data_IF_698381477005
#
_entry.id   IF_698381477005
#
_cell.length_a   1.000
_cell.length_b   1.000
_cell.length_c   1.000
_cell.angle_alpha   90.00
_cell.angle_beta   90.00
_cell.angle_gamma   90.00
#
_symmetry.space_group_name_H-M   'P 1'
#
loop_
_entity.id
_entity.type
_entity.pdbx_description
1 polymer ?
#
# COMPACT_ATOMS: atom_id res chain seq x y z
N UNK A 1 -2.54 -1.37 -32.55
CA UNK A 1 -2.65 -0.62 -31.09
C UNK A 1 -3.20 -1.79 -30.38
N UNK A 2 -2.76 -2.00 -29.17
CA UNK A 2 -3.65 -3.32 -28.35
C UNK A 2 -4.08 -2.51 -27.13
N UNK A 3 -4.85 -3.29 -26.23
CA UNK A 3 -5.23 -2.79 -24.98
C UNK A 3 -3.93 -2.73 -24.46
N UNK A 4 -3.45 -3.86 -23.80
CA UNK A 4 -2.38 -4.09 -22.97
C UNK A 4 -0.49 -4.86 -23.67
N UNK A 5 0.17 -3.95 -22.99
CA UNK A 5 1.64 -4.47 -23.54
C UNK A 5 2.01 -5.68 -23.09
N UNK A 6 1.02 -6.93 -24.28
CA UNK A 6 1.43 -8.42 -23.65
C UNK A 6 2.41 -9.07 -24.22
N UNK A 7 3.89 -7.96 -24.59
CA UNK A 7 4.56 -8.73 -25.10
C UNK A 7 5.68 -8.06 -23.79
N UNK A 8 5.49 -7.10 -23.09
CA UNK A 8 5.76 -6.53 -21.56
C UNK A 8 5.47 -7.58 -20.68
N UNK A 9 4.00 -7.50 -20.48
CA UNK A 9 3.52 -8.45 -19.24
C UNK A 9 3.63 -10.16 -19.61
N UNK A 10 3.84 -10.57 -21.20
CA UNK A 10 4.45 -12.11 -21.42
C UNK A 10 5.75 -11.98 -20.67
N UNK A 11 6.34 -11.16 -20.86
CA UNK A 11 7.53 -11.62 -20.86
C UNK A 11 8.04 -11.53 -19.10
N UNK A 12 6.98 -10.84 -18.38
CA UNK A 12 7.04 -10.60 -16.84
C UNK A 12 6.77 -11.82 -16.44
N UNK A 13 5.36 -12.42 -16.54
CA UNK A 13 5.19 -13.60 -15.87
C UNK A 13 5.35 -14.59 -16.62
N UNK A 14 6.67 -14.70 -17.44
CA UNK A 14 6.54 -15.55 -18.73
C UNK A 14 5.51 -16.48 -18.68
N UNK A 15 4.31 -15.26 -19.57
CA UNK A 15 3.24 -16.28 -20.49
C UNK A 15 3.02 -16.20 -21.45
N UNK A 16 1.68 -16.29 -22.27
CA UNK A 16 1.70 -16.33 -23.93
C UNK A 16 0.07 -15.89 -23.98
N UNK A 17 -0.07 -14.68 -23.71
CA UNK A 17 -1.70 -14.08 -23.87
C UNK A 17 -1.83 -13.82 -25.24
N UNK A 18 -0.58 -13.54 -26.02
CA UNK A 18 -0.62 -12.31 -27.47
C UNK A 18 -0.55 -13.13 -28.57
N UNK A 19 -1.22 -14.57 -28.67
CA UNK A 19 -1.15 -15.48 -29.77
C UNK A 19 -1.98 -14.71 -30.89
N UNK A 20 -3.07 -14.55 -30.76
CA UNK A 20 -3.87 -13.69 -32.35
C UNK A 20 -3.06 -12.55 -32.69
N UNK A 21 -2.71 -11.55 -31.82
CA UNK A 21 -1.44 -10.33 -31.96
C UNK A 21 -0.29 -11.32 -32.77
N UNK A 22 0.68 -12.28 -32.18
CA UNK A 22 1.36 -12.78 -32.95
C UNK A 22 0.97 -13.21 -34.47
N UNK A 23 0.20 -13.73 -34.08
CA UNK A 23 -0.09 -14.43 -35.94
C UNK A 23 -0.57 -13.58 -36.49
N UNK A 24 -1.05 -12.27 -36.43
CA UNK A 24 -1.25 -11.37 -37.31
C UNK A 24 0.30 -10.40 -37.62
N UNK A 25 0.94 -10.44 -36.82
CA UNK A 25 2.25 -9.52 -37.21
C UNK A 25 2.92 -10.45 -37.72
N UNK A 26 3.31 -11.96 -37.28
CA UNK A 26 4.01 -12.72 -38.15
C UNK A 26 3.50 -13.09 -39.51
N UNK A 27 2.29 -13.66 -39.66
CA UNK A 27 1.82 -14.39 -40.63
C UNK A 27 1.53 -13.33 -41.74
N UNK A 28 0.62 -12.20 -41.40
CA UNK A 28 -0.40 -11.74 -42.60
C UNK A 28 0.56 -10.23 -41.84
N UNK A 29 1.22 -9.06 -41.58
CA UNK A 29 1.99 -7.97 -41.38
C UNK A 29 3.06 -8.15 -42.02
N UNK A 30 4.24 -9.40 -41.76
CA UNK A 30 5.26 -9.64 -42.28
C UNK A 30 5.94 -8.80 -42.52
N UNK A 31 6.22 -7.67 -41.32
CA UNK A 31 7.57 -6.84 -41.71
C UNK A 31 6.68 -5.43 -41.55
N UNK A 32 5.38 -5.11 -41.93
CA UNK A 32 4.90 -4.10 -41.73
C UNK A 32 3.97 -3.26 -40.83
N UNK A 33 4.37 -3.89 -39.64
CA UNK A 33 4.29 -3.53 -38.34
C UNK A 33 5.76 -2.50 -37.94
N UNK A 34 5.37 -1.25 -38.08
CA UNK A 34 6.47 -0.40 -37.54
C UNK A 34 6.73 -0.02 -35.97
N UNK A 35 5.65 0.15 -36.19
CA UNK A 35 5.12 0.56 -34.65
C UNK A 35 3.77 -0.33 -33.46
N UNK A 36 4.14 -1.17 -32.46
CA UNK A 36 3.13 -1.55 -32.04
C UNK A 36 3.28 -0.75 -30.34
N UNK A 37 2.03 0.08 -30.08
CA UNK A 37 1.19 0.63 -29.37
C UNK A 37 0.64 -0.05 -27.76
N UNK A 38 0.51 0.28 -26.81
CA UNK A 38 -0.34 -0.41 -25.58
C UNK A 38 -0.34 0.84 -24.51
N UNK A 39 -1.60 0.38 -23.84
CA UNK A 39 -1.50 1.07 -22.68
C UNK A 39 -1.65 0.46 -21.51
N UNK A 40 -2.79 0.61 -20.55
CA UNK A 40 -2.66 -0.15 -19.82
C UNK A 40 -1.96 -0.82 -18.23
N UNK A 41 -0.77 -0.41 -18.77
CA UNK A 41 1.00 -0.13 -17.75
C UNK A 41 0.60 1.64 -17.98
N UNK A 42 0.77 1.92 -16.65
CA UNK A 42 0.55 3.26 -16.36
C UNK A 42 1.62 4.38 -16.37
N UNK A 43 2.66 3.93 -17.11
CA UNK A 43 4.07 4.66 -17.39
C UNK A 43 3.89 4.52 -19.18
N UNK A 44 4.70 5.84 -18.87
CA UNK A 44 5.37 5.56 -20.51
C UNK A 44 6.92 4.70 -20.68
N UNK A 45 7.03 4.08 -21.77
CA UNK A 45 8.30 2.86 -22.20
C UNK A 45 8.23 2.90 -23.30
N UNK A 46 9.52 3.21 -24.19
CA UNK A 46 9.52 2.69 -25.44
C UNK A 46 10.78 1.62 -25.66
N UNK A 47 10.39 0.37 -26.55
CA UNK A 47 11.66 0.10 -26.71
C UNK A 47 11.98 0.01 -28.15
N UNK A 48 13.12 -0.05 -29.03
CA UNK A 48 13.40 -0.53 -30.29
C UNK A 48 14.62 -1.39 -30.90
N UNK A 49 14.10 -2.01 -31.50
CA UNK A 49 14.53 -2.75 -32.27
C UNK A 49 16.20 -3.13 -32.24
N UNK A 50 17.18 -3.50 -32.16
CA UNK A 50 18.40 -3.39 -32.33
C UNK A 50 18.88 -4.18 -33.75
N UNK A 51 19.54 -3.17 -34.55
CA UNK A 51 19.88 -3.77 -36.15
C UNK A 51 20.66 -5.02 -36.09
N UNK A 52 19.82 -6.32 -36.89
CA UNK A 52 20.57 -7.55 -36.61
C UNK A 52 20.10 -8.30 -37.78
N UNK A 53 20.70 -9.16 -38.05
CA UNK A 53 20.17 -10.36 -39.82
C UNK A 53 19.09 -11.15 -39.54
N UNK A 54 18.56 -10.81 -40.58
CA UNK A 54 17.10 -11.64 -40.68
C UNK A 54 15.66 -10.69 -40.07
N UNK A 55 14.48 -10.89 -40.86
CA UNK A 55 13.37 -10.07 -40.66
C UNK A 55 13.01 -9.36 -39.32
N UNK A 56 12.63 -8.24 -39.71
CA UNK A 56 12.41 -7.15 -38.18
C UNK A 56 10.65 -7.36 -38.51
N UNK A 57 9.74 -8.29 -37.23
CA UNK A 57 8.51 -8.22 -37.82
C UNK A 57 7.74 -6.80 -36.56
N UNK A 58 8.83 -5.92 -36.16
CA UNK A 58 8.18 -4.48 -35.44
C UNK A 58 9.30 -3.86 -34.88
N UNK A 59 9.39 -2.25 -35.24
CA UNK A 59 10.46 -1.66 -35.53
C UNK A 59 10.70 -0.96 -33.90
N UNK A 60 9.06 -0.43 -33.44
CA UNK A 60 9.55 0.00 -32.31
C UNK A 60 7.76 -0.41 -31.13
N UNK A 61 8.43 -1.03 -30.07
CA UNK A 61 7.47 -0.87 -28.75
C UNK A 61 6.87 -0.38 -27.67
N UNK A 62 6.01 0.38 -28.24
CA UNK A 62 5.62 1.34 -27.04
C UNK A 62 4.45 1.37 -26.23
N UNK A 63 5.08 1.87 -25.07
CA UNK A 63 3.84 1.50 -23.70
C UNK A 63 3.49 2.97 -23.60
N UNK A 64 2.23 3.30 -23.56
CA UNK A 64 1.70 4.70 -22.89
C UNK A 64 0.47 4.45 -22.91
N UNK A 65 0.54 4.11 -20.94
CA UNK A 65 -1.07 3.91 -20.33
C UNK A 65 -1.06 5.64 -19.65
N UNK A 66 -0.31 6.01 -19.41
CA UNK A 66 -0.14 7.59 -18.63
C UNK A 66 -1.53 7.81 -18.12
N UNK A 67 -2.82 8.03 -18.82
CA UNK A 67 -3.91 7.93 -18.54
C UNK A 67 -4.80 7.26 -17.38
N UNK A 68 -4.43 6.30 -16.79
CA UNK A 68 -4.78 5.61 -16.04
C UNK A 68 -4.94 6.22 -14.45
N UNK A 69 -5.19 5.40 -13.30
CA UNK A 69 -5.93 6.06 -11.99
C UNK A 69 -4.63 6.33 -11.15
N UNK A 70 -3.37 5.74 -11.19
CA UNK A 70 -2.78 5.95 -10.52
C UNK A 70 -0.73 5.14 -11.34
N UNK A 71 0.16 5.61 -10.85
CA UNK A 71 1.59 5.27 -11.70
C UNK A 71 1.78 3.95 -11.63
N UNK A 72 1.78 3.44 -12.66
CA UNK A 72 3.01 1.81 -12.35
C UNK A 72 4.28 2.21 -12.72
N UNK A 73 5.05 1.38 -12.04
CA UNK A 73 6.77 1.10 -11.84
C UNK A 73 7.17 0.96 -13.22
N UNK A 74 8.14 1.33 -13.75
CA UNK A 74 9.22 1.23 -14.69
C UNK A 74 10.11 0.11 -14.72
N UNK A 75 10.77 0.48 -13.51
CA UNK A 75 11.88 -0.32 -13.19
C UNK A 75 11.85 -2.10 -12.71
N UNK A 76 10.72 -2.50 -12.77
CA UNK A 76 10.32 -3.80 -12.81
C UNK A 76 10.84 -4.13 -14.33
N UNK A 77 10.18 -3.36 -14.92
CA UNK A 77 10.60 -4.11 -16.55
C UNK A 77 12.02 -3.79 -17.20
N UNK A 78 12.85 -2.93 -16.75
CA UNK A 78 14.33 -3.20 -17.54
C UNK A 78 14.94 -4.11 -17.70
N UNK A 79 14.22 -5.03 -17.12
CA UNK A 79 15.74 -6.33 -18.04
C UNK A 79 14.67 -6.78 -19.30
N UNK A 80 13.82 -6.20 -19.87
CA UNK A 80 13.20 -6.79 -21.10
C UNK A 80 14.03 -6.08 -22.12
N UNK A 81 14.43 -7.23 -23.30
CA UNK A 81 15.57 -7.54 -24.07
C UNK A 81 15.19 -8.24 -25.37
N UNK A 82 13.74 -9.05 -25.30
CA UNK A 82 13.90 -9.68 -26.43
C UNK A 82 12.10 -10.06 -27.10
N UNK A 83 11.94 -9.71 -28.17
CA UNK A 83 10.99 -10.22 -28.55
C UNK A 83 10.96 -10.90 -29.91
N UNK A 84 10.18 -11.94 -30.27
CA UNK A 84 10.12 -12.49 -31.92
C UNK A 84 11.77 -12.84 -31.63
N UNK A 85 12.26 -13.10 -31.42
CA UNK A 85 13.87 -13.79 -31.22
C UNK A 85 14.74 -12.67 -31.60
N UNK A 86 13.95 -11.30 -31.68
CA UNK A 86 15.10 -10.12 -31.86
C UNK A 86 15.23 -9.52 -30.51
N UNK A 87 16.40 -8.67 -30.48
CA UNK A 87 16.91 -7.59 -29.18
C UNK A 87 16.51 -6.36 -29.50
N UNK A 88 15.81 -6.05 -28.39
CA UNK A 88 15.13 -4.42 -28.28
C UNK A 88 15.97 -3.92 -26.64
N UNK A 89 15.94 -2.32 -27.43
CA UNK A 89 16.87 -1.80 -26.42
C UNK A 89 15.99 -0.78 -25.91
N UNK A 90 15.21 -0.10 -24.37
CA UNK A 90 14.77 0.56 -23.96
C UNK A 90 15.66 2.38 -24.25
N UNK A 91 14.76 3.04 -25.29
CA UNK A 91 15.37 4.51 -25.30
C UNK A 91 14.74 5.23 -24.34
N UNK A 92 13.79 5.32 -24.03
CA UNK A 92 13.05 5.80 -23.30
C UNK A 92 12.22 5.33 -22.03
N UNK A 93 11.96 6.09 -20.66
CA UNK A 93 11.23 5.51 -19.69
C UNK A 93 10.90 6.32 -18.91
N UNK A 94 9.39 6.33 -18.65
CA UNK A 94 8.81 7.81 -17.95
C UNK A 94 7.76 7.57 -16.95
N UNK A 95 7.98 7.26 -15.43
CA UNK A 95 9.52 8.15 -14.90
C UNK A 95 10.65 7.28 -15.14
N UNK A 96 11.75 7.78 -15.33
CA UNK A 96 12.80 6.57 -15.41
C UNK A 96 13.07 5.74 -14.39
N UNK A 97 13.58 4.66 -14.83
CA UNK A 97 14.07 3.74 -13.57
C UNK A 97 14.20 4.23 -12.30
N UNK A 98 15.16 4.64 -12.20
CA UNK A 98 15.96 5.42 -10.59
C UNK A 98 14.80 5.92 -9.94
N UNK A 99 14.16 6.99 -10.51
CA UNK A 99 13.20 7.75 -9.80
C UNK A 99 11.54 6.44 -9.73
N UNK A 100 11.60 6.08 -10.99
CA UNK A 100 10.75 4.71 -10.18
C UNK A 100 10.93 4.20 -8.79
N UNK A 101 11.96 3.75 -8.86
CA UNK A 101 12.46 2.70 -7.86
C UNK A 101 12.65 3.91 -6.51
N UNK A 102 13.10 4.74 -6.91
CA UNK A 102 12.71 6.06 -5.30
C UNK A 102 11.35 6.29 -4.92
N UNK A 103 10.35 6.38 -6.00
CA UNK A 103 8.94 6.58 -5.85
C UNK A 103 8.44 5.00 -4.85
N UNK A 104 8.82 4.09 -4.89
CA UNK A 104 8.52 2.98 -4.45
C UNK A 104 8.36 3.15 -2.93
N UNK A 105 9.78 3.89 -2.43
CA UNK A 105 9.95 4.19 -0.82
C UNK A 105 8.58 4.76 -0.16
N UNK A 106 8.07 4.92 -1.33
CA UNK A 106 6.78 5.93 -0.56
C UNK A 106 5.88 5.03 0.04
N UNK A 107 6.07 3.59 -0.16
CA UNK A 107 5.57 2.26 0.43
C UNK A 107 5.50 2.43 2.10
N UNK A 108 7.02 2.88 2.54
CA UNK A 108 7.33 2.90 3.72
C UNK A 108 6.78 3.80 4.57
N UNK A 109 7.13 5.21 3.70
CA UNK A 109 6.92 6.58 4.41
C UNK A 109 5.37 6.96 4.27
N UNK A 110 4.43 6.62 3.45
CA UNK A 110 3.10 6.97 2.99
C UNK A 110 2.09 6.18 3.08
N UNK A 111 2.41 4.86 3.07
CA UNK A 111 1.19 3.68 3.21
C UNK A 111 0.35 3.73 3.95
N UNK A 112 0.84 3.83 5.29
CA UNK A 112 -0.41 4.27 6.81
C UNK A 112 -0.94 5.46 6.56
N UNK A 113 -0.53 6.69 5.60
CA UNK A 113 -1.32 7.85 5.59
C UNK A 113 -2.38 7.73 4.80
N UNK A 114 -1.73 7.11 3.38
CA UNK A 114 -3.09 7.05 2.70
C UNK A 114 -3.94 5.44 2.43
N UNK A 115 -3.62 4.55 3.25
CA UNK A 115 -4.78 3.26 3.37
C UNK A 115 -4.63 2.69 4.88
N UNK A 116 -5.58 3.97 5.48
CA UNK A 116 -5.28 4.14 7.37
C UNK A 116 -6.52 3.42 7.33
N UNK A 117 -7.51 3.15 6.55
CA UNK A 117 -8.30 1.69 6.79
C UNK A 117 -7.78 0.69 7.09
N UNK A 118 -6.86 0.43 6.04
CA UNK A 118 -5.87 -1.08 6.47
C UNK A 118 -5.45 -1.26 8.42
N UNK A 119 -5.27 0.01 9.00
CA UNK A 119 -5.04 -0.36 10.66
C UNK A 119 -6.19 -0.93 11.13
N UNK A 120 -7.32 -0.72 11.06
CA UNK A 120 -8.28 -0.95 11.38
C UNK A 120 -8.35 -2.98 11.28
N UNK A 121 -8.41 -3.22 10.26
CA UNK A 121 -8.25 -4.69 9.79
C UNK A 121 -6.93 -5.08 10.31
N UNK A 122 -5.43 -4.86 10.28
CA UNK A 122 -4.76 -4.82 10.11
C UNK A 122 -4.43 -4.88 12.19
N UNK A 123 -4.82 -4.01 12.77
CA UNK A 123 -5.01 -4.11 14.29
C UNK A 123 -5.70 -5.61 15.16
N UNK A 124 -6.54 -5.82 14.61
CA UNK A 124 -7.73 -7.07 14.45
C UNK A 124 -7.03 -7.96 14.52
N UNK A 125 -6.07 -8.26 13.36
CA UNK A 125 -5.21 -9.06 13.24
C UNK A 125 -4.27 -9.37 13.91
N UNK A 126 -3.49 -8.10 14.34
CA UNK A 126 -2.16 -8.50 15.23
C UNK A 126 -2.65 -8.85 16.72
N UNK A 127 -4.35 -8.50 17.36
CA UNK A 127 -4.62 -8.56 18.73
C UNK A 127 -5.12 -10.14 18.47
N UNK A 128 -5.42 -11.00 17.17
CA UNK A 128 -5.91 -12.44 17.01
C UNK A 128 -4.33 -12.98 17.47
N UNK A 129 -3.69 -12.98 16.27
CA UNK A 129 -2.13 -13.10 16.60
C UNK A 129 -1.99 -13.93 17.94
N UNK A 130 -1.71 -12.46 19.26
CA UNK A 130 -1.56 -12.50 20.23
C UNK A 130 -2.66 -12.81 21.37
N UNK A 131 -3.68 -12.78 20.88
CA UNK A 131 -4.66 -13.32 21.90
C UNK A 131 -4.80 -14.34 22.84
N UNK A 132 -4.55 -15.64 22.33
CA UNK A 132 -4.16 -16.05 23.66
C UNK A 132 -2.80 -16.32 24.43
N UNK A 133 -2.01 -14.86 24.46
CA UNK A 133 -0.59 -14.84 24.95
C UNK A 133 -1.22 -13.53 26.04
N UNK A 134 -2.28 -13.37 26.07
CA UNK A 134 -2.52 -12.26 27.26
C UNK A 134 -3.58 -12.91 28.29
N UNK A 135 -2.68 -12.18 29.92
CA UNK A 135 -1.94 -11.75 30.17
C UNK A 135 -0.27 -12.29 30.51
N UNK A 136 0.49 -11.60 30.47
CA UNK A 136 1.64 -12.52 30.69
C UNK A 136 2.15 -12.23 32.17
N UNK A 137 1.96 -13.21 33.15
CA UNK A 137 2.01 -13.18 34.07
C UNK A 137 3.26 -13.44 35.17
N UNK A 138 4.48 -13.96 34.19
CA UNK A 138 6.07 -14.42 34.64
C UNK A 138 6.60 -13.14 33.64
N UNK A 139 6.53 -11.58 34.22
CA UNK A 139 7.61 -10.87 33.67
C UNK A 139 9.02 -10.49 34.55
N UNK A 140 8.73 -10.51 35.97
CA UNK A 140 10.22 -10.46 36.83
C UNK A 140 11.85 -10.70 36.45
N UNK A 141 11.72 -11.93 35.39
CA UNK A 141 12.67 -12.29 35.28
C UNK A 141 13.24 -11.27 34.48
N UNK A 142 12.45 -10.77 33.29
CA UNK A 142 12.72 -9.50 32.72
C UNK A 142 13.53 -8.18 33.29
N UNK A 143 13.05 -8.10 34.25
CA UNK A 143 13.08 -6.65 34.98
C UNK A 143 14.04 -6.86 36.20
N UNK A 144 14.78 -7.35 36.34
CA UNK A 144 15.28 -7.96 37.66
C UNK A 144 17.16 -8.25 37.19
N UNK A 145 17.68 -8.07 35.97
CA UNK A 145 18.67 -8.54 35.89
C UNK A 145 19.54 -7.18 35.42
N UNK A 146 21.11 -6.99 36.00
CA UNK A 146 21.44 -5.85 36.30
C UNK A 146 22.17 -5.12 35.00
N UNK A 147 22.15 -5.85 33.93
CA UNK A 147 22.60 -5.67 32.78
C UNK A 147 21.96 -5.72 31.61
N UNK A 148 22.01 -4.92 30.69
CA UNK A 148 21.27 -4.70 29.39
C UNK A 148 21.39 -5.64 28.65
N UNK A 149 22.69 -6.16 28.43
CA UNK A 149 22.21 -7.58 27.71
C UNK A 149 21.36 -8.84 28.30
N UNK A 150 21.51 -8.67 29.23
CA UNK A 150 20.51 -9.92 30.55
C UNK A 150 19.37 -9.33 29.73
N UNK A 151 18.75 -8.56 29.98
CA UNK A 151 17.55 -7.76 29.98
C UNK A 151 16.76 -8.24 28.18
N UNK A 152 18.14 -7.87 27.43
CA UNK A 152 17.98 -8.44 25.95
C UNK A 152 17.65 -9.66 25.73
N UNK A 153 18.41 -10.32 25.94
CA UNK A 153 18.11 -12.13 26.31
C UNK A 153 16.83 -12.29 26.67
N UNK A 154 16.59 -11.72 28.10
CA UNK A 154 15.54 -12.25 28.66
C UNK A 154 14.35 -12.26 28.03
N UNK A 155 13.93 -10.84 27.29
CA UNK A 155 13.00 -10.27 26.78
C UNK A 155 12.79 -11.40 25.38
N UNK A 156 13.76 -11.44 24.68
CA UNK A 156 13.84 -12.32 23.04
C UNK A 156 13.46 -13.74 23.73
N UNK A 157 13.95 -14.16 24.47
CA UNK A 157 13.14 -15.53 25.61
C UNK A 157 12.27 -15.55 25.65
N UNK A 158 11.59 -14.72 25.90
CA UNK A 158 10.23 -14.75 26.49
C UNK A 158 9.21 -14.52 25.41
N UNK A 159 9.31 -13.33 24.24
CA UNK A 159 9.00 -13.46 22.86
C UNK A 159 8.92 -15.20 22.16
N UNK A 160 10.66 -15.69 22.45
CA UNK A 160 10.21 -16.95 21.89
C UNK A 160 9.48 -18.11 22.54
N UNK A 161 9.41 -17.88 23.82
CA UNK A 161 8.28 -18.54 24.57
C UNK A 161 6.91 -18.65 24.39
N UNK A 162 6.96 -17.51 24.06
CA UNK A 162 5.15 -16.97 23.39
C UNK A 162 5.07 -17.66 22.22
N UNK A 163 5.39 -17.20 21.47
CA UNK A 163 6.00 -17.96 19.97
C UNK A 163 5.68 -19.27 20.14
N UNK A 164 6.27 -20.37 20.93
CA UNK A 164 6.05 -22.08 20.93
C UNK A 164 5.06 -22.06 21.61
N UNK A 165 4.39 -21.35 22.63
CA UNK A 165 3.10 -20.93 22.81
C UNK A 165 1.97 -21.33 21.99
N UNK A 166 1.73 -19.91 21.29
CA UNK A 166 0.99 -20.08 20.40
C UNK A 166 1.20 -21.26 19.29
N UNK A 167 2.09 -21.45 19.18
CA UNK A 167 1.94 -23.25 18.09
C UNK A 167 1.60 -23.86 18.52
N UNK A 168 1.91 -24.68 20.01
CA UNK A 168 1.66 -25.76 20.65
C UNK A 168 0.42 -25.90 21.45
N UNK A 169 -0.25 -24.68 22.43
CA UNK A 169 -0.67 -24.56 23.16
C UNK A 169 -2.12 -23.85 22.87
N UNK A 170 -2.38 -22.96 21.87
CA UNK A 170 -3.02 -21.61 21.41
C UNK A 170 -4.03 -22.46 20.54
N UNK A 171 -5.35 -22.41 20.36
CA UNK A 171 -6.23 -22.57 19.68
C UNK A 171 -6.82 -21.09 18.41
N UNK A 172 -7.18 -19.91 19.48
CA UNK A 172 -7.64 -19.12 18.70
C UNK A 172 -6.52 -18.22 18.00
N UNK A 173 -5.05 -17.86 18.70
CA UNK A 173 -4.25 -17.44 17.70
C UNK A 173 -3.06 -18.17 16.80
N UNK A 174 -3.44 -19.53 16.82
CA UNK A 174 -3.28 -20.55 15.86
C UNK A 174 -4.27 -20.36 14.42
N UNK A 175 -5.03 -20.72 14.80
CA UNK A 175 -6.17 -20.54 13.98
C UNK A 175 -6.20 -19.09 12.97
N UNK A 176 -6.18 -17.84 13.59
CA UNK A 176 -5.35 -16.50 12.89
C UNK A 176 -4.57 -16.62 12.60
N UNK A 177 -3.16 -17.13 13.16
CA UNK A 177 -1.91 -17.41 11.92
C UNK A 177 -2.27 -18.04 10.89
N UNK A 178 -2.84 -19.32 10.68
CA UNK A 178 -2.98 -20.24 9.44
C UNK A 178 -4.12 -19.76 8.45
N UNK A 179 -5.15 -18.79 9.36
CA UNK A 179 -6.17 -18.27 8.29
C UNK A 179 -5.06 -16.87 7.33
N UNK A 180 -4.08 -15.92 8.09
CA UNK A 180 -3.05 -15.42 7.64
C UNK A 180 -2.18 -15.83 6.95
N UNK A 181 -1.61 -16.97 7.27
CA UNK A 181 -0.86 -17.76 6.02
C UNK A 181 -1.90 -18.61 5.04
N UNK A 182 -3.03 -18.89 4.93
CA UNK A 182 -3.44 -18.76 3.81
C UNK A 182 -3.32 -18.14 2.65
N UNK A 183 -3.88 -16.83 3.68
CA UNK A 183 -4.26 -15.33 2.81
C UNK A 183 -2.91 -15.09 2.21
N UNK A 184 -2.06 -14.57 3.15
CA UNK A 184 -0.48 -14.15 2.48
C UNK A 184 -0.08 -15.38 1.35
N UNK A 185 -0.08 -16.45 1.34
CA UNK A 185 -0.09 -17.09 0.10
C UNK A 185 -1.07 -16.92 -0.74
N UNK A 186 -1.98 -16.58 -0.71
CA UNK A 186 -3.21 -16.61 -1.80
C UNK A 186 -2.84 -15.48 -2.74
N UNK A 187 -2.75 -14.22 -1.75
CA UNK A 187 -2.53 -12.82 -2.40
C UNK A 187 -1.09 -12.69 -3.12
N UNK A 188 -0.05 -13.57 -2.85
CA UNK A 188 1.29 -13.33 -3.49
C UNK A 188 0.44 -13.50 -5.45
N UNK A 189 0.72 -13.14 -6.25
CA UNK A 189 0.87 -12.95 -7.57
C UNK A 189 0.39 -14.44 -8.22
N UNK A 190 -0.77 -14.61 -8.85
CA UNK A 190 -1.08 -16.64 -9.16
C UNK A 190 0.13 -16.79 -9.88
N UNK A 191 0.61 -15.86 -11.23
CA UNK A 191 1.39 -16.30 -12.19
C UNK A 191 2.57 -16.58 -11.45
N UNK A 192 3.01 -16.34 -10.28
CA UNK A 192 4.56 -17.24 -10.09
C UNK A 192 4.30 -17.95 -9.16
N UNK A 193 5.50 -18.79 -9.27
CA UNK A 193 6.08 -20.41 -8.70
C UNK A 193 4.93 -20.40 -7.57
N UNK A 194 4.05 -21.28 -7.10
CA UNK A 194 3.87 -22.25 -5.46
C UNK A 194 4.80 -21.84 -4.84
N UNK A 195 6.27 -22.29 -4.87
CA UNK A 195 7.37 -22.82 -4.23
C UNK A 195 7.50 -20.95 -3.77
N UNK A 196 8.10 -20.14 -4.19
CA UNK A 196 7.64 -18.69 -4.22
C UNK A 196 6.77 -17.98 -3.67
N UNK A 197 5.75 -18.13 -3.55
CA UNK A 197 4.38 -17.66 -3.07
C UNK A 197 4.64 -18.33 -1.78
N UNK A 198 4.83 -19.59 -1.71
CA UNK A 198 4.85 -20.06 -0.33
C UNK A 198 5.81 -19.16 0.78
N UNK A 199 7.28 -18.86 0.21
CA UNK A 199 8.40 -18.32 0.71
C UNK A 199 8.17 -17.14 0.88
N UNK A 200 7.68 -16.05 0.46
CA UNK A 200 7.39 -15.28 0.35
C UNK A 200 5.68 -14.95 1.37
N UNK A 201 5.21 -15.37 1.19
CA UNK A 201 3.82 -15.60 2.35
C UNK A 201 4.04 -15.91 3.63
N UNK A 202 5.15 -17.09 3.62
CA UNK A 202 5.51 -17.40 5.08
C UNK A 202 6.44 -16.42 5.80
N UNK A 203 7.35 -15.92 5.43
CA UNK A 203 8.21 -14.80 5.83
C UNK A 203 7.88 -13.51 5.99
N UNK A 204 6.50 -13.10 5.13
CA UNK A 204 5.37 -11.80 5.74
C UNK A 204 4.81 -12.26 6.75
N UNK A 205 4.41 -13.49 7.03
CA UNK A 205 3.66 -13.77 8.38
C UNK A 205 4.50 -13.98 9.23
N UNK A 206 6.09 -14.36 9.24
CA UNK A 206 6.44 -14.22 10.00
C UNK A 206 7.03 -12.93 10.77
N UNK A 207 7.16 -12.74 9.86
CA UNK A 207 7.57 -10.62 10.26
C UNK A 207 6.43 -9.95 11.21
N UNK A 208 5.04 -10.19 10.62
CA UNK A 208 3.44 -10.08 11.29
C UNK A 208 3.88 -10.90 12.80
N UNK A 209 4.05 -11.57 12.86
CA UNK A 209 3.95 -12.75 14.10
C UNK A 209 4.77 -12.35 15.23
N UNK A 210 5.67 -12.20 14.24
CA UNK A 210 6.98 -11.60 15.47
C UNK A 210 6.88 -10.19 16.02
N UNK A 211 6.33 -9.08 15.03
CA UNK A 211 6.05 -8.15 15.38
C UNK A 211 4.92 -7.47 16.44
N UNK A 212 3.98 -8.53 16.44
CA UNK A 212 2.49 -8.97 17.23
C UNK A 212 3.27 -9.08 18.60
N UNK A 213 4.32 -9.86 18.74
CA UNK A 213 4.23 -10.73 20.30
C UNK A 213 5.43 -9.77 20.65
N UNK A 214 6.17 -8.98 19.78
CA UNK A 214 7.25 -7.94 20.50
C UNK A 214 6.15 -6.53 21.03
N UNK A 215 5.18 -6.67 20.60
CA UNK A 215 4.19 -5.42 21.02
C UNK A 215 3.67 -5.74 21.82
N UNK A 216 2.93 -7.16 22.18
CA UNK A 216 1.99 -7.98 23.14
C UNK A 216 3.39 -7.68 24.69
N UNK A 217 4.38 -8.37 24.50
CA UNK A 217 5.16 -8.49 25.35
C UNK A 217 5.70 -6.54 25.71
N UNK A 218 5.94 -5.96 24.84
CA UNK A 218 5.84 -4.36 25.36
C UNK A 218 5.08 -3.53 26.19
N UNK A 219 3.64 -4.02 25.40
CA UNK A 219 2.15 -3.48 26.51
C UNK A 219 2.17 -4.37 27.70
N UNK A 220 2.76 -5.83 27.79
CA UNK A 220 2.48 -6.22 29.05
C UNK A 220 3.65 -5.60 30.23
N UNK A 221 4.61 -5.30 29.67
CA UNK A 221 6.05 -4.64 30.23
C UNK A 221 5.37 -2.84 30.78
N UNK A 222 4.92 -2.70 30.16
CA UNK A 222 4.94 -1.37 30.30
C UNK A 222 3.35 -1.66 31.44
N UNK A 223 2.24 -2.44 31.59
CA UNK A 223 1.44 -2.37 32.58
C UNK A 223 2.02 -3.50 33.61
N UNK A 224 3.08 -4.12 34.01
CA UNK A 224 3.79 -4.49 35.01
C UNK A 224 4.36 -3.35 35.50
N UNK A 225 5.40 -2.69 34.42
CA UNK A 225 6.51 -1.52 35.27
C UNK A 225 5.26 -0.27 35.76
N UNK A 226 3.96 -0.36 35.60
CA UNK A 226 3.12 0.78 36.20
C UNK A 226 2.68 0.48 37.50
N UNK A 227 2.43 -0.97 37.37
CA UNK A 227 2.11 -1.32 38.39
C UNK A 227 3.01 -1.46 39.84
N UNK A 228 4.11 -1.91 39.41
CA UNK A 228 5.22 -2.01 39.97
C UNK A 228 5.73 -0.52 40.87
N UNK A 229 5.06 0.26 40.29
CA UNK A 229 5.50 1.94 40.46
C UNK A 229 4.46 2.39 41.36
N UNK A 230 3.20 1.74 40.94
CA UNK A 230 1.98 1.95 42.18
C UNK A 230 1.36 3.31 41.36
N UNK A 231 0.96 3.33 39.98
CA UNK A 231 0.56 3.98 39.15
C UNK A 231 -0.71 3.23 38.66
N UNK A 232 -0.64 1.87 38.37
CA UNK A 232 -2.04 1.65 38.05
C UNK A 232 -2.43 0.36 39.51
N UNK A 233 -3.21 0.22 39.11
CA UNK A 233 -3.79 -1.12 40.38
C UNK A 233 -3.78 -0.97 42.07
N UNK A 234 -3.95 0.30 42.60
CA UNK A 234 -4.34 0.95 43.89
C UNK A 234 -4.91 0.94 44.41
N UNK A 235 -6.31 0.80 44.19
CA UNK A 235 -7.64 0.95 45.06
C UNK A 235 -8.15 0.50 44.20
N UNK A 236 -8.41 -0.39 43.31
CA UNK A 236 -9.34 -1.42 42.62
C UNK A 236 -10.12 -1.13 41.21
N UNK A 237 -11.24 -1.65 40.93
CA UNK A 237 -12.11 -1.10 39.44
C UNK A 237 -12.55 0.52 39.57
N UNK A 238 -12.00 1.11 40.47
CA UNK A 238 -12.53 2.37 40.39
C UNK A 238 -11.84 3.41 41.28
N UNK A 239 -10.96 3.40 40.53
CA UNK A 239 -9.48 4.58 41.33
C UNK A 239 -10.02 5.75 40.84
N UNK A 240 -10.17 6.28 40.05
CA UNK A 240 -10.76 7.37 39.32
C UNK A 240 -11.94 7.76 40.03
N UNK A 241 -13.19 6.73 40.55
CA UNK A 241 -14.17 7.41 41.07
C UNK A 241 -14.08 7.85 42.49
N UNK A 242 -13.43 6.99 42.92
CA UNK A 242 -13.13 7.63 44.63
C UNK A 242 -11.95 8.97 44.27
N UNK A 243 -11.13 9.10 43.39
CA UNK A 243 -10.70 10.41 42.86
C UNK A 243 -11.28 11.17 43.22
N UNK A 244 -12.54 11.42 42.51
CA UNK A 244 -13.57 12.33 41.87
C UNK A 244 -14.19 12.28 43.01
N UNK A 245 -14.40 11.53 44.07
CA UNK A 245 -14.82 12.06 45.52
C UNK A 245 -14.46 12.73 46.06
N UNK A 246 -12.89 12.41 45.90
CA UNK A 246 -12.41 12.96 47.18
C UNK A 246 -12.22 14.54 46.84
N UNK A 247 -11.78 15.09 45.43
CA UNK A 247 -11.75 16.26 45.03
C UNK A 247 -12.86 16.95 44.87
N UNK A 248 -14.48 16.33 44.76
CA UNK A 248 -15.59 16.39 44.84
C UNK A 248 -16.25 17.40 46.23
N UNK A 249 -15.15 16.62 47.39
CA UNK A 249 -15.53 16.82 48.93
C UNK A 249 -14.84 17.49 49.27
N UNK A 250 -13.46 18.14 48.76
CA UNK A 250 -12.79 18.86 48.70
C UNK A 250 -12.72 20.29 48.12
N UNK A 251 -13.57 20.43 47.24
CA UNK A 251 -13.43 21.50 46.78
C UNK A 251 -14.76 22.26 45.94
N UNK A 252 -15.88 21.05 46.93
CA UNK A 252 -17.56 21.50 46.14
C UNK A 252 -17.86 20.94 47.74
N UNK A 253 -18.10 21.10 48.47
CA UNK A 253 -18.88 20.80 49.68
C UNK A 253 -20.22 21.06 49.55
N UNK A 254 -20.82 20.41 50.09
CA UNK A 254 -22.65 20.03 49.84
C UNK A 254 -23.26 20.48 51.17
N UNK A 255 -23.03 21.81 51.59
CA UNK A 255 -23.71 22.39 52.97
C UNK A 255 -25.34 22.35 53.02
N UNK A 256 -26.26 21.78 51.96
CA UNK A 256 -27.48 21.51 51.91
C UNK A 256 -27.82 20.01 52.00
N UNK A 257 -26.86 19.39 51.72
CA UNK A 257 -27.11 17.68 51.45
C UNK A 257 -28.07 17.48 50.09
N UNK A 258 -27.58 18.02 48.91
CA UNK A 258 -28.32 18.06 48.03
C UNK A 258 -28.19 16.84 47.23
N UNK A 259 -26.68 16.06 47.73
CA UNK A 259 -26.18 15.22 46.71
C UNK A 259 -26.74 13.55 47.44
N UNK A 260 -26.67 13.83 48.91
CA UNK A 260 -27.36 12.82 49.43
C UNK A 260 -28.76 12.63 49.29
N UNK A 261 -29.61 13.79 49.24
CA UNK A 261 -31.05 13.73 48.89
C UNK A 261 -31.32 13.14 47.35
N UNK A 262 -30.35 13.26 46.60
CA UNK A 262 -30.52 12.93 45.38
C UNK A 262 -30.59 11.70 44.90
N UNK A 263 -28.82 11.57 45.93
CA UNK A 263 -29.06 9.87 46.26
C UNK A 263 -30.17 8.43 46.56
N UNK A 264 -30.50 9.14 47.14
CA UNK A 264 -32.20 8.72 47.88
C UNK A 264 -33.36 8.63 47.02
N UNK A 265 -33.39 9.96 46.49
CA UNK A 265 -34.25 9.80 45.10
C UNK A 265 -33.94 8.87 44.25
N UNK A 266 -33.02 8.77 43.73
CA UNK A 266 -32.64 7.60 42.73
C UNK A 266 -32.27 6.22 43.06
N UNK A 267 -32.40 6.09 44.68
CA UNK A 267 -32.17 4.75 45.24
C UNK A 267 -30.96 4.57 45.00
N UNK A 268 -29.71 5.45 45.04
CA UNK A 268 -28.49 5.05 44.67
C UNK A 268 -28.07 4.87 42.93
N UNK A 269 -29.02 5.43 42.39
CA UNK A 269 -28.67 5.19 40.76
C UNK A 269 -27.83 6.17 40.14
N UNK A 270 -27.93 7.43 40.58
CA UNK A 270 -27.33 8.63 40.43
C UNK A 270 -25.71 8.27 40.90
N UNK A 271 -25.07 7.94 41.79
CA UNK A 271 -23.82 8.17 41.87
C UNK A 271 -23.16 5.86 41.34
N UNK A 272 -23.84 5.37 41.37
CA UNK A 272 -23.35 4.44 40.53
C UNK A 272 -23.82 4.68 38.94
N UNK A 273 -24.47 5.24 38.51
CA UNK A 273 -24.05 5.90 36.98
C UNK A 273 -22.88 6.29 36.63
N UNK A 274 -22.51 7.29 37.91
CA UNK A 274 -20.70 8.15 37.49
C UNK A 274 -20.03 7.15 38.13
N UNK A 275 -20.34 6.12 38.55
CA UNK A 275 -19.21 5.24 38.90
C UNK A 275 -19.05 4.39 37.81
N UNK A 276 -19.62 3.43 37.56
CA UNK A 276 -19.46 2.44 36.41
C UNK A 276 -19.32 3.63 34.67
N UNK A 277 -19.58 4.98 34.53
CA UNK A 277 -19.10 5.44 33.62
C UNK A 277 -17.69 6.05 33.59
N UNK A 278 -17.12 6.28 34.61
CA UNK A 278 -15.81 6.86 35.14
C UNK A 278 -14.99 5.39 35.19
N UNK A 279 -15.40 4.24 35.42
CA UNK A 279 -14.58 3.03 35.17
C UNK A 279 -14.63 2.99 33.76
N UNK A 280 -15.57 3.10 33.28
CA UNK A 280 -15.30 3.11 31.48
C UNK A 280 -14.35 4.16 30.84
N UNK A 281 -13.97 4.90 31.16
CA UNK A 281 -12.79 5.64 31.21
C UNK A 281 -11.49 5.47 31.79
N UNK A 282 -11.98 4.69 32.61
CA UNK A 282 -10.58 4.19 33.28
C UNK A 282 -9.91 2.31 33.08
N UNK A 283 -9.51 2.58 31.80
CA UNK A 283 -9.60 1.48 30.69
C UNK A 283 -7.66 0.69 31.81
N UNK A 284 -7.27 1.56 31.48
CA UNK A 284 -5.78 1.14 32.19
C UNK A 284 -6.18 0.74 33.49
N UNK A 285 -6.93 0.89 34.57
CA UNK A 285 -6.81 0.50 35.87
C UNK A 285 -7.82 -0.92 35.98
N UNK A 286 -8.62 -0.97 34.73
CA UNK A 286 -9.61 -2.29 34.79
C UNK A 286 -8.39 -2.99 34.16
N UNK A 287 -7.87 -2.78 33.44
CA UNK A 287 -6.56 -3.69 32.50
C UNK A 287 -5.19 -4.32 33.51
N UNK A 288 -4.72 -3.52 34.54
CA UNK A 288 -3.75 -3.77 35.26
C UNK A 288 -4.81 -4.39 36.84
N UNK A 289 -5.94 -4.04 36.95
CA UNK A 289 -6.45 -4.84 38.38
C UNK A 289 -7.02 -6.21 38.26
N UNK A 290 -7.48 -6.72 36.54
CA UNK A 290 -8.04 -7.47 35.96
C UNK A 290 -6.87 -7.91 36.24
N UNK A 291 -5.85 -7.88 35.18
CA UNK A 291 -4.41 -8.89 35.25
C UNK A 291 -3.91 -9.19 36.49
N UNK A 292 -3.76 -8.05 37.58
CA UNK A 292 -3.28 -8.73 38.56
C UNK A 292 -4.16 -10.34 39.44
N UNK A 293 -5.68 -9.96 39.42
CA UNK A 293 -6.17 -11.34 40.00
C UNK A 293 -6.27 -12.29 38.95
N UNK A 294 -5.90 -11.92 37.37
CA UNK A 294 -6.09 -13.18 36.65
C UNK A 294 -5.02 -14.03 37.32
N UNK A 295 -3.40 -12.93 37.41
CA UNK A 295 -2.17 -13.90 37.98
C UNK A 295 -1.83 -14.33 39.04
N UNK A 296 -2.80 -14.09 39.81
CA UNK A 296 -2.85 -14.50 41.52
C UNK A 296 -4.00 -15.73 41.27
N UNK A 297 -5.30 -15.64 40.82
CA UNK A 297 -6.37 -16.25 40.84
C UNK A 297 -6.30 -17.48 40.14
N UNK A 298 -5.69 -17.50 38.86
CA UNK A 298 -6.43 -17.78 37.44
C UNK A 298 -7.32 -17.14 36.83
N UNK A 299 -7.37 -17.50 35.43
CA UNK A 299 -8.59 -16.67 34.80
C UNK A 299 -9.81 -16.96 34.75
N UNK A 300 -9.87 -18.46 35.69
CA UNK A 300 -11.48 -18.99 36.02
C UNK A 300 -11.93 -18.75 37.17
N UNK A 301 -10.89 -17.70 37.99
CA UNK A 301 -11.68 -16.51 38.77
C UNK A 301 -12.89 -15.94 38.32
N UNK A 302 -12.78 -15.65 36.95
CA UNK A 302 -13.55 -14.26 36.32
C UNK A 302 -14.85 -14.75 35.46
N UNK A 303 -15.51 -13.99 36.16
CA UNK A 303 -16.74 -14.46 35.11
C UNK A 303 -16.73 -14.15 33.83
N UNK A 304 -17.83 -14.92 32.68
CA UNK A 304 -17.59 -14.72 31.47
C UNK A 304 -17.53 -13.39 30.79
N UNK A 305 -18.37 -12.51 31.83
CA UNK A 305 -18.51 -10.82 31.58
C UNK A 305 -17.39 -10.37 31.89
N UNK A 306 -16.51 -10.41 33.51
CA UNK A 306 -15.06 -9.60 33.46
C UNK A 306 -14.01 -10.49 32.09
N UNK A 307 -14.14 -11.55 31.90
CA UNK A 307 -13.31 -12.02 31.34
C UNK A 307 -13.62 -11.01 29.14
N UNK A 308 -14.78 -11.20 29.03
CA UNK A 308 -14.87 -10.39 27.81
C UNK A 308 -14.35 -8.19 28.03
N UNK A 309 -15.00 -7.95 29.44
CA UNK A 309 -14.62 -6.68 29.43
C UNK A 309 -13.19 -6.38 29.57
N UNK A 310 -12.05 -7.59 30.20
CA UNK A 310 -10.93 -7.46 30.41
C UNK A 310 -10.09 -7.72 28.53
N UNK A 311 -10.79 -8.47 27.60
CA UNK A 311 -9.87 -8.58 26.33
C UNK A 311 -10.70 -7.70 25.52
N UNK A 312 -11.52 -6.67 25.95
CA UNK A 312 -12.16 -5.78 25.19
C UNK A 312 -11.41 -4.48 25.88
N UNK A 313 -10.68 -4.19 26.95
CA UNK A 313 -9.92 -3.09 27.70
C UNK A 313 -8.60 -3.39 27.08
N UNK A 314 -8.02 -4.69 26.92
CA UNK A 314 -6.52 -4.67 26.20
C UNK A 314 -6.54 -4.61 24.80
N UNK A 315 -7.74 -4.77 23.89
CA UNK A 315 -8.02 -4.98 22.66
C UNK A 315 -7.74 -3.35 22.34
N UNK A 316 -8.34 -2.54 23.02
CA UNK A 316 -8.55 -0.91 22.57
C UNK A 316 -7.36 -0.40 22.67
N UNK A 317 -6.30 -0.81 24.06
CA UNK A 317 -5.00 0.10 24.04
C UNK A 317 -3.95 -0.75 23.40
N UNK A 318 -3.90 -2.48 23.18
CA UNK A 318 -3.22 -3.09 22.28
C UNK A 318 -3.50 -2.60 20.05
N UNK A 319 -4.48 -2.41 19.93
CA UNK A 319 -4.95 -2.08 19.04
C UNK A 319 -4.41 -0.30 18.49
N UNK A 320 -4.48 0.35 19.21
CA UNK A 320 -3.55 1.70 19.09
C UNK A 320 -2.45 2.02 19.32
N UNK A 321 -1.79 0.77 19.74
CA UNK A 321 0.04 0.90 20.27
C UNK A 321 0.38 0.10 18.96
N UNK A 322 -0.65 -0.69 18.09
CA UNK A 322 0.03 -1.97 17.19
C UNK A 322 -0.06 -1.51 15.94
N UNK A 323 -1.41 -1.22 15.34
CA UNK A 323 -1.42 0.00 14.22
C UNK A 323 -0.47 0.97 13.13
N UNK A 324 0.22 1.38 13.57
CA UNK A 324 1.58 1.96 12.97
C UNK A 324 2.30 1.00 12.85
N UNK A 325 2.41 -0.13 13.19
CA UNK A 325 3.83 -1.34 13.17
C UNK A 325 2.99 -2.19 12.00
N UNK A 326 1.99 -2.43 11.99
CA UNK A 326 1.13 -3.61 10.94
C UNK A 326 1.41 -2.36 9.68
N UNK A 327 0.64 -1.62 9.94
CA UNK A 327 1.13 -0.46 8.00
C UNK A 327 2.60 -0.21 7.80
N UNK A 328 3.70 -0.30 8.99
CA UNK A 328 5.10 -0.14 8.46
C UNK A 328 5.58 -1.53 7.93
N UNK A 329 5.12 -2.60 8.49
CA UNK A 329 5.63 -4.02 8.02
C UNK A 329 4.93 -4.34 6.96
N UNK A 330 4.06 -3.81 6.53
CA UNK A 330 3.07 -4.39 5.56
C UNK A 330 3.58 -3.24 4.10
N UNK A 331 3.78 -1.97 4.17
CA UNK A 331 4.55 -0.99 3.77
C UNK A 331 5.70 -1.54 3.25
N UNK A 332 6.98 -1.78 4.10
CA UNK A 332 7.93 -2.67 3.96
C UNK A 332 8.02 -3.69 3.24
N UNK A 333 6.93 -4.52 3.20
CA UNK A 333 7.06 -5.41 2.40
C UNK A 333 6.94 -5.46 1.44
N UNK A 334 6.13 -4.30 0.35
CA UNK A 334 5.24 -4.06 -0.36
C UNK A 334 6.46 -3.55 -1.15
N UNK A 335 7.43 -2.59 -0.60
CA UNK A 335 8.93 -1.43 -1.02
C UNK A 335 9.79 -2.91 -1.41
N UNK A 336 10.05 -3.93 -0.84
CA UNK A 336 10.95 -5.03 -0.42
C UNK A 336 10.66 -5.99 -1.94
N UNK A 337 9.65 -6.16 -1.86
CA UNK A 337 8.87 -7.07 -3.27
C UNK A 337 9.05 -6.53 -4.36
N UNK A 338 8.42 -5.09 -4.67
CA UNK A 338 8.51 -4.65 -5.71
C UNK A 338 10.48 -4.09 -6.20
N UNK A 339 11.15 -3.77 -5.29
CA UNK A 339 12.65 -3.16 -5.66
C UNK A 339 13.30 -4.64 -5.79
N UNK A 340 13.29 -5.49 -4.84
CA UNK A 340 14.69 -6.74 -4.91
C UNK A 340 13.42 -8.27 -5.55
N UNK A 341 12.47 -8.24 -5.29
CA UNK A 341 12.09 -9.50 -6.28
C UNK A 341 11.46 -8.92 -7.25
N UNK A 342 11.02 -7.91 -7.38
CA UNK A 342 10.17 -7.18 -8.87
C UNK A 342 8.99 -8.07 -8.53
N UNK A 343 8.12 -8.10 -8.10
CA UNK A 343 6.23 -8.31 -7.67
C UNK A 343 5.80 -7.59 -7.16
N UNK A 344 4.66 -7.70 -7.19
CA UNK A 344 3.51 -6.71 -6.63
C UNK A 344 3.74 -5.21 -7.47
N UNK A 345 4.05 -5.27 -8.56
CA UNK A 345 3.74 -4.16 -9.27
C UNK A 345 2.40 -3.47 -8.67
N UNK A 346 1.47 -3.98 -9.31
CA UNK A 346 -0.24 -3.33 -9.64
C UNK A 346 -0.19 -2.87 -8.11
N UNK A 347 -0.10 -3.79 -6.85
CA UNK A 347 0.07 -3.68 -5.16
C UNK A 347 0.62 -2.52 -4.64
N UNK A 348 2.20 -2.58 -4.96
CA UNK A 348 3.29 -1.44 -4.48
C UNK A 348 2.88 -0.36 -4.64
N UNK A 349 2.00 -0.06 -6.01
CA UNK A 349 1.74 1.15 -6.50
C UNK A 349 0.66 1.82 -6.79
N UNK A 350 -0.64 0.82 -6.99
CA UNK A 350 -2.07 1.31 -6.49
C UNK A 350 -2.13 2.18 -4.94
N UNK A 351 -1.26 1.35 -4.23
CA UNK A 351 -1.58 1.63 -2.50
C UNK A 351 -0.89 3.05 -2.53
N UNK A 352 -0.36 3.87 -3.21
CA UNK A 352 0.15 4.49 -3.09
C UNK A 352 -0.10 6.03 -4.32
N UNK A 353 -1.32 5.32 -5.04
CA UNK A 353 -2.62 6.50 -5.53
C UNK A 353 -1.89 7.56 -6.01
N UNK A 354 -1.03 7.38 -7.26
CA UNK A 354 0.38 8.45 -7.33
C UNK A 354 -0.66 8.59 -8.88
N UNK A 355 -0.89 9.96 -8.72
CA UNK A 355 -2.19 10.46 -9.91
C UNK A 355 -1.32 11.52 -10.86
N UNK A 356 0.16 11.45 -10.58
CA UNK A 356 1.25 12.33 -11.12
C UNK A 356 1.88 11.22 -12.64
N UNK A 357 2.65 12.44 -13.31
CA UNK A 357 3.34 11.40 -14.27
C UNK A 357 2.39 11.04 -15.13
N UNK A 358 1.68 11.89 -15.81
CA UNK A 358 0.65 11.83 -16.53
C UNK A 358 1.32 11.89 -18.11
N UNK A 359 1.15 11.36 -19.54
CA UNK A 359 1.95 11.59 -20.69
C UNK A 359 0.28 11.49 -21.58
N UNK A 360 0.66 11.93 -22.86
CA UNK A 360 -0.02 11.75 -24.15
C UNK A 360 1.26 11.46 -25.58
N UNK A 361 0.83 9.93 -26.15
CA UNK A 361 1.67 10.53 -27.49
C UNK A 361 0.96 10.87 -28.64
N UNK A 362 1.84 11.48 -29.60
CA UNK A 362 1.24 12.76 -30.79
C UNK A 362 1.82 11.45 -31.91
N UNK A 363 0.98 11.89 -32.99
CA UNK A 363 1.82 11.06 -33.50
C UNK A 363 1.16 12.51 -35.44
N UNK A 364 2.58 12.34 -35.83
CA UNK A 364 2.70 13.30 -37.49
C UNK A 364 3.10 12.79 -38.66
N UNK A 365 2.47 12.43 -39.34
CA UNK A 365 2.79 11.95 -40.54
C UNK A 365 3.34 13.45 -41.50
N UNK A 366 4.53 12.93 -41.93
CA UNK A 366 5.03 13.84 -42.76
C UNK A 366 4.83 13.97 -44.26
N UNK A 367 5.10 15.20 -44.60
CA UNK A 367 4.55 15.14 -46.26
C UNK A 367 5.63 14.23 -47.24
N UNK A 368 6.63 13.82 -46.64
CA UNK A 368 7.62 12.06 -46.83
C UNK A 368 7.17 11.58 -46.30
N UNK A 369 6.09 11.37 -45.80
CA UNK A 369 5.57 9.91 -45.66
C UNK A 369 6.07 9.42 -44.11
N UNK A 370 6.80 9.86 -43.58
CA UNK A 370 7.34 9.36 -42.07
C UNK A 370 6.48 9.72 -41.57
N UNK A 371 6.60 9.14 -40.48
CA UNK A 371 5.49 9.38 -39.17
C UNK A 371 6.88 9.79 -37.98
N UNK A 372 6.73 10.80 -37.31
CA UNK A 372 7.34 11.74 -36.66
C UNK A 372 6.49 11.37 -34.99
N UNK A 373 6.86 10.71 -34.11
CA UNK A 373 6.28 10.53 -32.79
C UNK A 373 6.27 11.32 -31.76
N UNK A 374 5.83 11.88 -31.08
CA UNK A 374 6.12 12.92 -29.47
C UNK A 374 5.47 11.97 -28.78
N UNK A 375 5.86 12.48 -27.58
CA UNK A 375 5.43 11.88 -26.03
C UNK A 375 5.51 13.20 -25.32
N UNK A 376 4.29 13.35 -24.94
CA UNK A 376 4.72 14.81 -24.32
C UNK A 376 4.11 14.58 -22.89
N UNK A 377 4.55 14.93 -21.53
CA UNK A 377 4.34 14.58 -20.00
C UNK A 377 4.08 15.66 -19.12
N UNK A 378 3.43 15.42 -18.16
CA UNK A 378 3.49 15.81 -17.39
C UNK A 378 3.86 15.05 -15.77
N UNK A 379 4.79 16.42 -15.07
CA UNK A 379 5.49 14.99 -13.90
C UNK A 379 4.44 15.92 -12.50
N UNK A 380 3.70 16.81 -12.44
CA UNK A 380 2.79 16.96 -11.38
C UNK A 380 1.54 17.32 -12.35
N UNK A 381 0.52 16.59 -11.46
CA UNK A 381 -0.81 17.19 -12.07
C UNK A 381 -1.59 18.05 -11.06
N UNK A 382 -2.12 19.10 -11.40
CA UNK A 382 -3.35 20.09 -10.79
C UNK A 382 -4.20 19.40 -9.77
N UNK A 383 -4.55 20.14 -8.53
CA UNK A 383 -5.57 19.22 -7.96
C UNK A 383 -6.70 20.46 -7.96
N UNK A 384 -6.37 21.29 -8.66
CA UNK A 384 -7.30 22.42 -7.98
C UNK A 384 -7.67 22.97 -9.15
N UNK A 385 -8.72 23.37 -10.17
CA UNK A 385 -9.06 23.44 -11.57
C UNK A 385 -9.92 24.88 -11.27
N UNK A 386 -10.04 25.89 -11.95
CA UNK A 386 -10.64 27.11 -11.86
C UNK A 386 -10.84 27.86 -13.64
N UNK A 387 -11.93 28.11 -13.82
CA UNK A 387 -12.45 28.40 -15.25
C UNK A 387 -11.39 29.42 -15.80
N UNK A 388 -10.95 29.70 -17.13
CA UNK A 388 -9.71 30.08 -17.41
C UNK A 388 -10.91 31.34 -17.59
N UNK A 389 -10.10 32.74 -17.19
CA UNK A 389 -10.72 34.16 -17.62
C UNK A 389 -11.16 34.47 -19.35
N UNK A 390 -9.58 33.24 -19.83
CA UNK A 390 -9.48 34.36 -20.98
C UNK A 390 -10.48 33.58 -22.20
N UNK A 391 -10.64 32.34 -21.96
CA UNK A 391 -11.64 30.87 -22.01
C UNK A 391 -13.06 31.36 -22.43
N UNK A 392 -13.80 32.79 -21.04
CA UNK A 392 -14.57 32.74 -20.91
C UNK A 392 -15.23 34.37 -21.41
N UNK A 393 -14.12 34.84 -21.15
CA UNK A 393 -14.10 36.38 -22.44
C UNK A 393 -13.84 36.52 -23.88
N UNK A 394 -13.50 35.15 -24.06
CA UNK A 394 -13.34 34.90 -26.00
C UNK A 394 -14.63 35.22 -26.33
N UNK A 395 -15.08 35.07 -27.22
CA UNK A 395 -16.37 35.79 -28.09
C UNK A 395 -16.47 34.20 -28.77
N UNK A 396 -17.77 33.38 -28.11
CA UNK A 396 -18.17 32.16 -28.84
C UNK A 396 -18.91 32.36 -29.90
N UNK A 397 -17.76 32.13 -31.25
CA UNK A 397 -18.49 32.02 -32.51
C UNK A 397 -19.85 30.74 -32.55
N UNK A 398 -20.91 30.97 -33.19
CA UNK A 398 -21.33 29.82 -33.44
C UNK A 398 -20.74 28.61 -34.04
N UNK A 399 -20.31 27.44 -33.88
CA UNK A 399 -19.51 26.29 -34.68
C UNK A 399 -18.29 26.20 -34.11
N UNK A 400 -17.56 27.39 -33.60
CA UNK A 400 -16.03 26.80 -33.49
C UNK A 400 -15.59 25.79 -32.97
N UNK A 401 -14.95 24.64 -33.43
CA UNK A 401 -14.71 24.15 -32.07
C UNK A 401 -13.41 24.05 -31.45
N UNK A 402 -13.54 24.08 -30.39
CA UNK A 402 -12.98 24.43 -29.03
C UNK A 402 -11.24 24.52 -29.24
N UNK A 403 -10.93 23.16 -30.40
CA UNK A 403 -8.94 23.52 -30.72
C UNK A 403 -8.90 24.54 -31.32
N UNK A 404 -9.41 24.85 -32.26
CA UNK A 404 -9.68 26.35 -33.32
C UNK A 404 -9.59 27.91 -32.45
N UNK A 405 -9.43 27.92 -31.14
CA UNK A 405 -9.30 29.21 -30.37
C UNK A 405 -8.76 29.52 -29.97
N UNK A 406 -8.62 30.74 -29.60
CA UNK A 406 -7.08 31.66 -29.12
C UNK A 406 -6.53 30.72 -27.37
N UNK A 407 -7.80 30.73 -27.21
CA UNK A 407 -8.08 29.58 -25.37
C UNK A 407 -8.87 28.94 -25.52
N UNK A 408 -8.28 27.47 -26.19
CA UNK A 408 -8.80 26.39 -26.38
C UNK A 408 -9.65 25.24 -25.29
N UNK A 409 -8.97 25.73 -23.99
CA UNK A 409 -8.64 24.95 -22.60
C UNK A 409 -10.16 25.71 -21.57
N UNK A 410 -11.66 25.16 -21.54
CA UNK A 410 -12.15 25.79 -20.70
C UNK A 410 -11.37 26.18 -19.05
N UNK A 411 -10.70 25.47 -19.01
CA UNK A 411 -10.50 25.05 -17.55
C UNK A 411 -9.03 25.54 -17.38
N UNK A 412 -8.42 25.94 -16.34
CA UNK A 412 -6.71 26.32 -15.99
C UNK A 412 -6.69 26.00 -14.30
N UNK A 413 -4.88 25.45 -14.62
CA UNK A 413 -4.89 25.40 -13.04
C UNK A 413 -4.90 26.26 -12.07
N UNK A 414 -5.53 26.23 -10.91
CA UNK A 414 -5.64 27.43 -9.47
C UNK A 414 -4.29 28.03 -9.53
N UNK A 415 -3.32 27.42 -9.36
CA UNK A 415 -1.67 27.86 -9.61
C UNK A 415 -1.07 27.26 -10.55
N UNK A 416 -0.82 28.48 -11.62
CA UNK A 416 0.22 28.52 -13.09
C UNK A 416 0.80 28.13 -13.35
N UNK A 417 1.82 27.39 -12.01
CA UNK A 417 2.99 26.82 -12.08
C UNK A 417 2.63 25.29 -12.16
N UNK A 418 1.75 25.14 -11.88
CA UNK A 418 1.15 23.78 -12.27
C UNK A 418 0.33 23.44 -13.44
N UNK A 419 -0.16 24.54 -14.22
CA UNK A 419 -0.77 24.38 -15.43
C UNK A 419 0.00 23.29 -16.73
N UNK A 420 -0.77 22.15 -16.64
CA UNK A 420 -0.17 21.51 -17.82
C UNK A 420 0.36 22.20 -19.11
N UNK A 421 -0.31 23.33 -19.64
CA UNK A 421 0.08 24.59 -20.77
C UNK A 421 1.25 24.67 -20.33
N UNK A 422 1.92 25.02 -19.18
CA UNK A 422 3.02 25.59 -18.57
C UNK A 422 4.21 24.14 -18.49
N UNK A 423 3.70 23.12 -17.98
CA UNK A 423 4.02 21.88 -17.35
C UNK A 423 5.10 21.01 -18.32
N UNK A 424 4.08 20.93 -19.17
CA UNK A 424 3.98 19.78 -20.18
C UNK A 424 5.53 19.59 -21.17
N UNK A 425 6.05 18.72 -20.99
CA UNK A 425 7.91 18.59 -22.18
C UNK A 425 7.49 17.30 -22.60
N UNK A 426 8.68 17.49 -23.83
CA UNK A 426 8.71 16.32 -24.61
C UNK A 426 9.75 15.65 -23.49
N UNK A 427 9.33 13.92 -23.65
CA UNK A 427 9.70 12.73 -22.78
C UNK A 427 10.63 12.33 -23.91
N UNK A 428 10.42 11.94 -24.97
CA UNK A 428 10.36 11.27 -25.77
C UNK A 428 10.42 12.01 -27.63
N UNK A 429 11.29 11.81 -28.36
CA UNK A 429 10.40 12.04 -30.11
C UNK A 429 11.48 11.47 -30.78
N UNK A 430 10.81 10.88 -31.64
CA UNK A 430 11.47 9.54 -32.67
C UNK A 430 10.94 9.85 -33.91
N UNK A 431 11.25 9.41 -34.93
CA UNK A 431 11.07 9.35 -36.58
C UNK A 431 10.93 7.89 -37.07
N UNK A 432 9.65 7.36 -37.54
CA UNK A 432 9.84 6.22 -38.13
C UNK A 432 9.65 6.22 -39.93
N UNK A 433 10.63 5.95 -40.27
CA UNK A 433 10.96 6.71 -42.17
C UNK A 433 9.88 5.53 -42.60
N UNK A 434 9.59 6.20 -43.75
CA UNK A 434 9.03 5.47 -45.40
C UNK A 434 9.31 4.27 -45.55
N UNK A 435 9.21 3.04 -45.41
CA UNK A 435 10.12 1.78 -46.09
C UNK A 435 10.24 2.29 -47.88
N UNK A 436 11.31 2.72 -48.05
CA UNK A 436 11.51 2.57 -49.55
C UNK A 436 10.67 1.74 -50.28
N UNK A 437 10.48 1.74 -51.47
CA UNK A 437 10.35 0.48 -52.57
C UNK A 437 10.86 0.05 -53.23
N UNK A 438 11.15 -1.66 -53.18
CA UNK A 438 12.49 -1.79 -53.69
C UNK A 438 11.82 -1.41 -55.33
N UNK A 439 12.69 -0.78 -55.69
CA UNK A 439 13.08 -0.43 -57.14
C UNK A 439 12.59 -2.07 -58.12
N UNK A 440 11.27 -1.79 -58.34
CA UNK A 440 10.72 -3.01 -59.65
C UNK A 440 11.84 -2.47 -60.93
N UNK A 441 12.47 -2.44 -61.10
CA UNK A 441 13.57 -2.47 -62.53
C UNK A 441 12.16 -3.21 -63.25
N UNK A 442 11.36 -2.53 -63.86
CA UNK A 442 10.64 -2.68 -65.44
C UNK A 442 11.88 -3.24 -66.52
N UNK A 443 12.49 -4.69 -66.61
CA UNK A 443 13.08 -5.05 -67.66
C UNK A 443 11.62 -5.64 -68.70
N UNK A 444 11.53 -4.27 -69.86
CA UNK A 444 11.43 -4.72 -71.07
C UNK A 444 12.20 -5.61 -72.06
N UNK A 445 11.45 -6.75 -71.60
CA UNK A 445 12.18 -7.60 -72.38
C UNK A 445 10.87 -7.77 -74.40
N UNK A 446 11.58 -7.16 -74.87
CA UNK A 446 11.06 -7.17 -76.62
C UNK A 446 10.87 -8.64 -76.86
N UNK A 447 10.10 -9.05 -76.95
CA UNK A 447 9.66 -9.93 -77.36
C UNK A 447 9.74 -9.38 -78.98
N UNK A 448 10.46 -10.54 -79.47
CA UNK A 448 10.40 -10.26 -81.22
C UNK A 448 10.24 -11.72 -81.33
N UNK A 449 8.98 -11.80 -82.50
CA UNK A 449 8.88 -13.26 -83.12
C UNK A 449 9.99 -14.06 -83.80
#
# INVERSE_FOLDING_TARGET
MTHEPHWLLDWYWNGASGENVSHLILDYLKGRCKLRIAGDLHHYMRHSCVPSEGPVHVQHLLVNGCGGAFLHPTHVFSNFSKFYGKTYECKAAYPCFDDSSRIALGNILKFRKKNWQFDFIGGIIYFILVFSTFPQCKLDHILQDDSFSGHLRSFFGTVWSAFVYVLEHSSVSLVGLLMLLIAAIVFVPSKLARKKRAIIGILHVSVHLTAALILMLLLEIGLETCIRHKLLATSGYHSLYQWYQSVEIEHFPDPTGLRSRIEQWTFGLYPACIKYLMSAFDVPEVMAVTRSNICENGIQSLSRGGAVIYYASVFLYFWVFSTPVVSLVFGSYLYICINWLHVHFDEAFSSLRIANYKSFTRFHINRDGDLEVFTLAVDKVPKEWKLDPDWDVEAKQQQQSSYRRKYPSKWCASSGQQDPVNTARIVDQFVIRQTEQPDFVTTNGSVSH
#
